data_IF_212797500991
#
_entry.id   IF_212797500991
#
_cell.length_a   1.000
_cell.length_b   1.000
_cell.length_c   1.000
_cell.angle_alpha   90.00
_cell.angle_beta   90.00
_cell.angle_gamma   90.00
#
_symmetry.space_group_name_H-M   'P 1'
#
loop_
_entity.id
_entity.type
_entity.pdbx_description
1 polymer ?
#
# COMPACT_ATOMS: atom_id res chain seq x y z
N UNK A 1 31.52 -3.98 -15.89
CA UNK A 1 31.03 -5.31 -15.61
C UNK A 1 30.44 -5.46 -16.97
N UNK A 2 30.34 -6.84 -17.82
CA UNK A 2 29.72 -7.11 -19.05
C UNK A 2 28.22 -6.92 -19.49
N UNK A 3 27.35 -6.37 -20.30
CA UNK A 3 25.95 -6.73 -20.58
C UNK A 3 25.37 -7.83 -20.36
N UNK A 4 25.95 -8.84 -20.06
CA UNK A 4 25.22 -10.61 -19.92
C UNK A 4 25.59 -10.74 -18.27
N UNK A 5 26.74 -10.26 -17.60
CA UNK A 5 26.89 -10.20 -16.01
C UNK A 5 25.61 -9.67 -15.34
N UNK A 6 25.55 -8.24 -15.88
CA UNK A 6 24.17 -7.37 -15.32
C UNK A 6 22.96 -7.95 -15.46
N UNK A 7 22.67 -8.19 -16.95
CA UNK A 7 21.29 -8.80 -17.38
C UNK A 7 20.75 -9.91 -16.26
N UNK A 8 21.80 -11.15 -16.34
CA UNK A 8 21.78 -12.32 -15.14
C UNK A 8 21.61 -11.44 -13.68
N UNK A 9 22.44 -10.55 -13.40
CA UNK A 9 21.90 -9.63 -11.57
C UNK A 9 20.73 -9.48 -12.05
N UNK A 10 20.26 -8.45 -12.89
CA UNK A 10 19.06 -8.08 -13.01
C UNK A 10 17.38 -9.33 -12.66
N UNK A 11 17.98 -10.63 -13.48
CA UNK A 11 17.16 -11.53 -13.61
C UNK A 11 17.27 -12.66 -12.33
N UNK A 12 18.01 -12.67 -11.62
CA UNK A 12 17.97 -13.11 -9.98
C UNK A 12 17.34 -11.89 -9.15
N UNK A 13 17.58 -10.45 -9.28
CA UNK A 13 17.38 -9.66 -8.48
C UNK A 13 15.32 -9.97 -8.50
N UNK A 14 15.23 -10.19 -9.98
CA UNK A 14 13.39 -10.36 -10.66
C UNK A 14 12.84 -11.67 -9.85
N UNK A 15 14.03 -12.77 -10.22
CA UNK A 15 13.30 -14.25 -9.29
C UNK A 15 13.25 -13.93 -8.21
N UNK A 16 14.02 -13.47 -7.45
CA UNK A 16 14.36 -13.42 -5.75
C UNK A 16 12.96 -12.25 -5.45
N UNK A 17 12.44 -11.58 -5.65
CA UNK A 17 11.71 -10.60 -5.66
C UNK A 17 10.58 -11.35 -5.98
N UNK A 18 10.26 -12.26 -6.73
CA UNK A 18 8.86 -12.99 -7.02
C UNK A 18 8.67 -14.15 -6.16
N UNK A 19 9.66 -14.69 -5.74
CA UNK A 19 9.81 -15.85 -4.41
C UNK A 19 9.74 -15.41 -3.35
N UNK A 20 10.29 -14.18 -3.05
CA UNK A 20 10.31 -13.39 -1.23
C UNK A 20 8.85 -13.12 -1.30
N UNK A 21 8.31 -12.35 -2.46
CA UNK A 21 6.82 -12.12 -2.57
C UNK A 21 5.88 -12.99 -2.46
N UNK A 22 6.07 -14.19 -2.65
CA UNK A 22 5.02 -15.18 -2.44
C UNK A 22 5.19 -16.33 -1.13
N UNK A 23 6.25 -16.19 -0.82
CA UNK A 23 6.55 -16.19 0.51
C UNK A 23 5.93 -15.61 1.47
N UNK A 24 6.17 -14.05 1.15
CA UNK A 24 5.18 -12.95 2.79
C UNK A 24 3.73 -12.89 2.00
N UNK A 25 3.39 -13.21 1.39
CA UNK A 25 1.63 -13.60 1.01
C UNK A 25 1.44 -15.03 1.25
N UNK A 26 2.26 -15.68 1.93
CA UNK A 26 2.10 -17.21 2.62
C UNK A 26 2.51 -17.37 3.97
N UNK A 27 3.58 -16.52 4.34
CA UNK A 27 3.39 -16.52 5.97
C UNK A 27 3.31 -15.46 6.68
N UNK A 28 3.09 -13.98 6.09
CA UNK A 28 2.35 -12.90 6.71
C UNK A 28 0.77 -12.76 6.99
N UNK A 29 0.47 -12.66 7.78
CA UNK A 29 -0.96 -11.76 8.13
C UNK A 29 -1.62 -10.94 7.21
N UNK A 30 -2.84 -10.88 6.32
CA UNK A 30 -2.84 -9.91 5.78
C UNK A 30 -3.14 -8.91 5.94
N UNK A 31 -3.25 -8.68 7.52
CA UNK A 31 -3.49 -7.35 8.39
C UNK A 31 -1.84 -6.68 8.62
N UNK A 32 -1.09 -7.68 8.58
CA UNK A 32 0.31 -7.39 8.76
C UNK A 32 1.04 -6.38 7.92
N UNK A 33 1.37 -5.42 8.47
CA UNK A 33 2.13 -4.11 8.40
C UNK A 33 3.18 -4.38 7.43
N UNK A 34 4.40 -5.28 7.91
CA UNK A 34 4.97 -6.36 7.29
C UNK A 34 4.50 -6.68 6.06
N UNK A 35 3.89 -7.35 5.91
CA UNK A 35 3.13 -7.97 4.40
C UNK A 35 3.03 -6.60 3.26
N UNK A 36 2.08 -5.76 3.89
CA UNK A 36 2.08 -4.69 2.88
C UNK A 36 3.46 -3.62 2.35
N UNK A 37 4.27 -3.15 3.25
CA UNK A 37 5.24 -2.82 3.23
C UNK A 37 6.09 -3.31 2.44
N UNK A 38 6.50 -5.36 2.64
CA UNK A 38 7.30 -5.77 1.91
C UNK A 38 7.09 -5.86 0.80
N UNK A 39 5.22 -6.19 0.41
CA UNK A 39 4.55 -6.25 -0.90
C UNK A 39 4.94 -5.01 -1.85
N UNK A 40 4.59 -3.75 -1.29
CA UNK A 40 4.98 -2.51 -1.89
C UNK A 40 6.17 -2.39 -2.29
N UNK A 41 7.45 -2.99 -1.81
CA UNK A 41 8.65 -2.73 -1.78
C UNK A 41 8.54 -3.80 -3.33
N UNK A 42 8.60 -5.14 -3.58
CA UNK A 42 8.02 -6.13 -4.12
C UNK A 42 7.89 -5.72 -4.89
N UNK A 43 6.66 -4.92 -5.33
CA UNK A 43 5.87 -4.57 -5.98
C UNK A 43 6.74 -3.55 -7.41
N UNK A 44 7.13 -2.97 -7.02
CA UNK A 44 8.20 -1.84 -7.38
C UNK A 44 9.69 -2.32 -7.87
N UNK A 45 9.89 -3.51 -7.49
CA UNK A 45 11.16 -3.84 -7.56
C UNK A 45 10.65 -5.35 -9.25
N UNK A 46 9.47 -5.58 -8.11
CA UNK A 46 9.03 -7.12 -9.67
C UNK A 46 8.82 -6.32 -11.21
N UNK A 47 8.33 -5.35 -11.31
CA UNK A 47 7.90 -3.80 -12.19
C UNK A 47 9.10 -3.67 -12.79
N UNK A 48 9.74 -3.04 -12.10
CA UNK A 48 10.93 -2.46 -12.31
C UNK A 48 11.86 -3.14 -12.97
N UNK A 49 12.39 -4.62 -12.73
CA UNK A 49 13.02 -4.96 -13.02
C UNK A 49 12.76 -5.86 -14.63
N UNK A 50 12.10 -6.13 -14.99
CA UNK A 50 11.27 -6.11 -16.29
C UNK A 50 11.91 -5.03 -17.05
N UNK A 51 11.48 -3.87 -16.88
CA UNK A 51 11.78 -2.69 -17.61
C UNK A 51 13.36 -2.84 -18.06
N UNK A 52 14.32 -2.43 -16.93
CA UNK A 52 15.50 -2.77 -17.04
C UNK A 52 15.88 -3.83 -18.31
N UNK A 53 15.50 -5.21 -17.82
CA UNK A 53 16.05 -6.06 -18.68
C UNK A 53 15.62 -5.64 -19.86
N UNK A 54 14.83 -5.09 -20.84
CA UNK A 54 14.79 -5.11 -21.83
C UNK A 54 16.07 -4.38 -22.63
N UNK A 55 16.29 -3.57 -22.25
CA UNK A 55 17.77 -2.81 -22.39
C UNK A 55 18.62 -3.54 -22.31
N UNK A 56 18.66 -4.55 -21.20
CA UNK A 56 20.03 -4.73 -21.03
C UNK A 56 20.10 -6.38 -21.95
N UNK A 57 19.04 -7.45 -22.22
CA UNK A 57 19.11 -8.51 -23.39
C UNK A 57 20.32 -9.02 -23.95
N UNK A 58 20.94 -9.58 -23.34
CA UNK A 58 22.36 -10.64 -24.29
C UNK A 58 21.94 -10.53 -25.96
N UNK A 59 23.00 -10.08 -26.87
CA UNK A 59 22.95 -10.85 -27.97
C UNK A 59 23.51 -12.33 -28.17
N UNK A 60 23.97 -12.69 -27.65
CA UNK A 60 24.29 -14.43 -27.38
C UNK A 60 23.40 -14.95 -26.69
N UNK A 61 22.15 -15.00 -25.86
CA UNK A 61 21.31 -15.48 -25.76
C UNK A 61 20.63 -16.66 -27.34
N UNK A 62 20.27 -17.37 -26.65
CA UNK A 62 19.52 -18.77 -27.47
C UNK A 62 18.19 -18.14 -28.36
N UNK A 63 17.93 -18.08 -29.24
CA UNK A 63 16.93 -17.60 -30.10
C UNK A 63 15.88 -17.96 -29.13
N UNK A 64 15.22 -18.83 -29.27
CA UNK A 64 14.01 -19.21 -28.32
C UNK A 64 13.89 -18.47 -27.05
N UNK A 65 15.05 -18.23 -25.84
CA UNK A 65 14.93 -17.18 -25.04
C UNK A 65 14.76 -15.87 -25.42
N UNK A 66 15.38 -15.67 -26.35
CA UNK A 66 14.84 -14.12 -26.82
C UNK A 66 13.67 -13.66 -26.99
N UNK A 67 12.71 -14.59 -27.48
CA UNK A 67 11.63 -14.64 -28.27
C UNK A 67 10.50 -14.92 -26.82
N UNK A 68 10.81 -15.71 -25.91
CA UNK A 68 10.10 -15.82 -24.66
C UNK A 68 9.95 -14.36 -23.76
N UNK A 69 11.41 -13.75 -23.41
CA UNK A 69 11.89 -12.89 -23.53
C UNK A 69 11.27 -11.27 -23.76
N UNK A 70 10.98 -11.43 -24.76
CA UNK A 70 10.20 -10.24 -25.95
C UNK A 70 8.61 -10.40 -25.60
N UNK A 71 8.05 -11.48 -25.42
CA UNK A 71 6.60 -11.60 -25.61
C UNK A 71 6.20 -11.36 -23.96
N UNK A 72 7.16 -12.14 -22.63
CA UNK A 72 6.87 -11.54 -21.80
C UNK A 72 7.33 -10.04 -21.52
N UNK A 73 8.43 -9.05 -21.82
CA UNK A 73 8.36 -7.75 -21.72
C UNK A 73 7.02 -7.23 -22.55
N UNK A 74 6.38 -8.03 -23.42
CA UNK A 74 5.45 -7.05 -24.50
C UNK A 74 4.20 -6.83 -23.49
N UNK A 75 3.69 -8.55 -23.02
CA UNK A 75 2.58 -8.96 -22.09
C UNK A 75 3.14 -7.86 -20.66
N UNK A 76 3.81 -7.89 -20.01
CA UNK A 76 3.98 -7.13 -18.74
C UNK A 76 4.15 -5.70 -18.26
N UNK A 77 4.89 -4.83 -19.85
CA UNK A 77 5.26 -3.64 -20.01
C UNK A 77 4.47 -2.90 -20.81
N UNK A 78 3.75 -3.44 -21.84
CA UNK A 78 2.71 -2.69 -22.72
C UNK A 78 1.82 -2.31 -22.25
N UNK A 79 0.88 -2.75 -21.29
CA UNK A 79 -0.67 -2.40 -20.74
C UNK A 79 -0.12 -0.71 -19.80
N UNK A 80 1.34 -0.79 -18.76
CA UNK A 80 1.38 0.56 -18.17
C UNK A 80 2.34 1.48 -19.32
N UNK A 81 2.46 1.14 -20.64
CA UNK A 81 2.52 2.14 -21.49
C UNK A 81 1.63 2.76 -22.27
N UNK A 82 0.83 1.80 -22.26
CA UNK A 82 -0.84 2.17 -23.06
C UNK A 82 -1.67 3.27 -22.02
N UNK A 83 -1.72 2.31 -21.29
CA UNK A 83 -2.19 3.00 -19.91
C UNK A 83 -1.85 3.92 -18.82
N UNK A 84 -0.97 5.15 -18.60
CA UNK A 84 -0.97 5.19 -17.80
C UNK A 84 -1.06 5.85 -16.39
N UNK A 85 -2.44 5.12 -16.38
CA UNK A 85 -3.27 5.61 -15.05
C UNK A 85 -3.14 4.50 -14.43
N UNK A 86 -2.61 3.15 -15.37
CA UNK A 86 -2.09 1.71 -14.36
C UNK A 86 -0.77 2.37 -13.18
N UNK A 87 0.13 3.11 -13.36
CA UNK A 87 0.77 3.56 -12.34
C UNK A 87 0.35 4.05 -11.53
N UNK A 88 -0.42 4.18 -11.31
CA UNK A 88 -1.43 4.89 -10.31
C UNK A 88 -1.37 3.94 -9.05
N UNK A 89 -1.40 2.40 -9.78
CA UNK A 89 -1.55 1.33 -8.56
C UNK A 89 -0.47 1.06 -7.99
N UNK A 90 1.06 1.15 -8.89
CA UNK A 90 2.27 0.91 -8.34
C UNK A 90 3.05 1.71 -7.55
N UNK A 91 1.96 3.25 -7.37
CA UNK A 91 2.58 4.14 -6.69
C UNK A 91 2.35 4.83 -5.70
N UNK A 92 0.56 4.22 -4.91
CA UNK A 92 -0.09 4.13 -4.29
C UNK A 92 0.36 3.31 -2.91
N UNK A 93 0.33 4.54 -2.04
CA UNK A 93 1.01 3.43 -0.79
C UNK A 93 0.29 4.56 0.21
N UNK A 94 0.23 3.54 1.59
CA UNK A 94 -1.15 3.72 2.69
C UNK A 94 -0.05 5.44 3.12
N UNK A 95 -1.12 6.13 3.62
CA UNK A 95 0.10 7.41 4.09
C UNK A 95 -0.39 7.44 5.70
N UNK A 96 0.41 7.79 6.24
CA UNK A 96 0.14 7.72 7.82
C UNK A 96 -0.52 9.34 8.09
N UNK A 97 -1.85 9.27 8.81
CA UNK A 97 -2.43 10.27 9.07
C UNK A 97 -2.26 10.90 10.27
N UNK A 98 -2.09 10.51 11.43
CA UNK A 98 -1.78 10.92 12.11
C UNK A 98 -0.82 9.88 12.95
N UNK A 99 -0.06 10.14 14.07
CA UNK A 99 1.07 9.40 15.12
C UNK A 99 1.10 10.26 16.55
N UNK A 100 1.52 9.05 17.28
CA UNK A 100 1.62 9.67 18.76
C UNK A 100 2.81 8.34 18.41
N UNK A 101 3.39 8.26 20.31
CA UNK A 101 4.22 7.88 20.81
C UNK A 101 4.23 6.03 20.79
N UNK A 102 2.84 5.67 20.71
CA UNK A 102 2.36 4.12 21.14
C UNK A 102 1.62 3.61 19.76
N UNK A 103 0.90 4.20 18.84
CA UNK A 103 0.62 4.28 17.74
C UNK A 103 0.47 5.33 16.65
N UNK A 104 0.30 4.35 15.22
CA UNK A 104 0.00 5.54 14.02
C UNK A 104 -1.23 4.58 13.41
N UNK A 105 -1.91 5.72 12.47
CA UNK A 105 -3.12 6.11 12.01
C UNK A 105 -2.74 5.97 10.85
N UNK A 106 -3.13 4.85 9.62
CA UNK A 106 -2.99 5.37 8.19
C UNK A 106 -4.00 4.91 7.84
N UNK A 107 -3.92 5.65 6.32
CA UNK A 107 -5.06 6.07 5.35
C UNK A 107 -5.10 5.34 4.38
N UNK A 108 -5.51 3.89 4.24
CA UNK A 108 -5.65 2.94 3.15
C UNK A 108 -6.65 3.88 1.69
N UNK A 109 -5.83 3.87 0.30
CA UNK A 109 -6.80 4.41 -0.52
C UNK A 109 -6.16 4.04 -1.51
N UNK A 110 -7.02 2.94 -1.77
CA UNK A 110 -7.14 1.87 -2.96
C UNK A 110 -7.56 2.98 -4.41
N UNK A 111 -7.00 3.03 -5.58
CA UNK A 111 -7.32 4.01 -6.36
C UNK A 111 -8.28 3.11 -7.75
N UNK A 112 -8.80 2.02 -7.49
CA UNK A 112 -9.37 1.26 -8.62
C UNK A 112 -11.03 0.99 -8.45
N UNK A 113 -11.64 1.19 -7.23
CA UNK A 113 -13.21 0.32 -7.19
C UNK A 113 -13.07 1.32 -6.04
N UNK A 114 -14.65 1.75 -5.88
CA UNK A 114 -16.03 2.22 -4.55
C UNK A 114 -15.44 1.52 -3.49
N UNK A 115 -14.07 0.71 -3.17
CA UNK A 115 -14.45 0.57 -1.66
C UNK A 115 -13.04 1.40 -0.91
N UNK A 116 -14.01 2.43 -0.73
CA UNK A 116 -13.92 2.96 0.83
C UNK A 116 -12.26 3.80 0.93
N UNK A 117 -12.40 4.43 1.06
CA UNK A 117 -11.20 5.26 2.68
C UNK A 117 -11.59 4.13 4.12
N UNK A 118 -10.60 4.06 4.04
CA UNK A 118 -10.48 3.45 5.71
C UNK A 118 -9.08 4.16 6.44
N UNK A 119 -9.82 4.16 7.90
CA UNK A 119 -8.07 4.64 8.84
C UNK A 119 -7.77 3.22 9.70
N UNK A 120 -6.86 2.85 9.55
CA UNK A 120 -6.39 1.73 10.18
C UNK A 120 -5.36 1.81 10.90
N UNK A 121 -5.54 1.56 12.63
CA UNK A 121 -5.10 1.78 13.71
C UNK A 121 -3.93 0.66 14.16
N UNK A 122 -2.63 1.11 13.85
CA UNK A 122 -1.20 0.18 14.50
C UNK A 122 -0.70 0.39 15.48
N UNK A 123 -0.02 -0.41 16.13
CA UNK A 123 0.85 -0.31 17.56
C UNK A 123 2.08 -0.46 17.51
N UNK A 124 2.88 0.69 17.50
CA UNK A 124 4.37 0.45 16.87
C UNK A 124 4.84 -0.82 18.15
N UNK A 125 5.68 -1.32 17.52
CA UNK A 125 7.00 -2.03 18.15
C UNK A 125 8.19 -2.08 17.60
N UNK A 126 9.10 -1.27 17.84
CA UNK A 126 9.84 -0.72 17.42
C UNK A 126 9.47 -0.64 15.91
N UNK A 127 10.52 -1.63 15.15
CA UNK A 127 10.94 -1.01 13.80
C UNK A 127 9.37 -1.50 12.68
N UNK A 128 8.71 -2.25 13.43
CA UNK A 128 7.52 -3.27 13.09
C UNK A 128 5.92 -2.25 13.98
N UNK A 129 4.94 -2.01 12.61
CA UNK A 129 3.66 -1.79 13.17
C UNK A 129 2.39 -2.96 13.13
N UNK A 130 2.23 -3.22 14.06
CA UNK A 130 1.08 -4.19 14.11
C UNK A 130 -0.15 -4.24 14.33
N UNK A 131 -0.92 -4.50 13.25
CA UNK A 131 -2.54 -3.94 13.36
C UNK A 131 -3.41 -4.43 14.53
N UNK A 132 -3.79 -3.23 15.26
CA UNK A 132 -4.73 -2.89 16.41
C UNK A 132 -6.31 -3.29 15.78
N UNK A 133 -6.76 -2.42 14.29
CA UNK A 133 -7.91 -2.62 14.05
C UNK A 133 -8.16 -1.34 13.17
N UNK A 134 -10.01 -0.94 13.19
CA UNK A 134 -9.96 -0.15 12.06
C UNK A 134 -11.09 0.92 12.76
N UNK A 135 -11.09 2.38 12.85
CA UNK A 135 -12.25 3.03 13.35
C UNK A 135 -12.22 3.88 11.94
N UNK A 136 -13.65 3.97 11.73
CA UNK A 136 -13.96 5.24 10.14
C UNK A 136 -14.15 4.22 8.76
N UNK A 137 -14.63 2.82 9.38
CA UNK A 137 -14.54 1.72 8.08
C UNK A 137 -16.30 1.90 7.64
N UNK A 138 -16.09 2.46 6.26
CA UNK A 138 -17.09 2.55 5.38
C UNK A 138 -18.64 1.31 5.44
N UNK A 139 -17.59 0.10 5.56
CA UNK A 139 -19.15 -1.14 5.51
C UNK A 139 -20.24 -0.82 6.73
N UNK A 140 -19.88 -0.05 7.48
CA UNK A 140 -20.46 0.84 8.49
C UNK A 140 -20.80 2.06 7.98
N UNK A 141 -22.00 2.80 7.74
CA UNK A 141 -22.49 3.95 7.83
C UNK A 141 -21.73 5.08 8.65
N UNK A 142 -20.55 5.15 8.78
CA UNK A 142 -20.38 5.75 9.99
C UNK A 142 -20.23 7.47 9.05
N UNK A 143 -21.11 8.14 9.94
CA UNK A 143 -20.75 9.65 9.67
C UNK A 143 -19.79 10.47 9.69
N UNK A 144 -18.70 9.62 10.07
CA UNK A 144 -17.08 10.52 10.32
C UNK A 144 -16.22 10.20 8.78
N UNK A 145 -16.94 8.85 8.46
CA UNK A 145 -16.69 8.71 6.73
C UNK A 145 -16.82 9.79 5.83
N UNK A 146 -18.02 10.65 5.99
CA UNK A 146 -18.74 11.77 5.33
C UNK A 146 -17.70 12.86 6.09
N UNK A 147 -17.07 12.80 6.64
CA UNK A 147 -16.62 14.09 7.30
C UNK A 147 -15.04 14.80 7.07
N UNK A 148 -14.60 15.80 6.11
CA UNK A 148 -13.08 16.17 6.18
C UNK A 148 -12.80 16.15 7.70
N UNK A 149 -12.16 16.15 8.66
CA UNK A 149 -11.33 15.96 9.29
C UNK A 149 -9.49 15.93 9.31
N UNK A 150 -9.14 16.40 10.33
CA UNK A 150 -7.34 16.22 10.40
C UNK A 150 -7.34 15.89 11.71
N UNK A 151 -6.52 14.64 12.54
CA UNK A 151 -6.41 14.45 13.66
C UNK A 151 -5.66 15.35 14.36
N UNK A 152 -5.08 15.72 15.31
CA UNK A 152 -4.61 16.49 16.22
C UNK A 152 -4.04 15.64 17.10
N UNK A 153 -4.85 15.04 17.88
CA UNK A 153 -4.20 14.39 19.09
C UNK A 153 -5.13 13.40 19.34
N UNK A 154 -4.39 12.12 19.53
CA UNK A 154 -5.49 10.92 19.96
C UNK A 154 -4.81 10.14 20.90
N UNK A 155 -5.73 9.13 21.77
CA UNK A 155 -5.51 8.03 22.40
C UNK A 155 -6.14 6.73 22.23
N UNK A 156 -5.66 5.91 22.66
CA UNK A 156 -6.79 4.53 21.93
C UNK A 156 -6.27 3.87 23.91
N UNK A 157 -7.29 3.25 24.28
CA UNK A 157 -8.51 2.63 25.72
C UNK A 157 -9.06 1.54 25.18
N UNK A 158 -8.79 0.61 25.81
CA UNK A 158 -9.73 -0.52 26.24
C UNK A 158 -10.55 -0.52 24.30
N UNK A 159 -9.86 -0.75 23.31
CA UNK A 159 -10.57 -0.88 21.54
C UNK A 159 -11.27 0.35 21.32
N UNK A 160 -10.96 1.44 22.17
CA UNK A 160 -11.90 2.50 21.94
C UNK A 160 -10.52 3.94 21.24
N UNK A 161 -10.72 4.42 19.75
CA UNK A 161 -10.23 5.43 19.66
C UNK A 161 -11.08 6.63 20.36
N UNK A 162 -9.94 7.83 21.11
CA UNK A 162 -10.63 8.70 21.40
C UNK A 162 -9.63 10.00 20.44
N UNK A 163 -10.46 10.87 19.83
CA UNK A 163 -9.09 12.00 19.04
C UNK A 163 -10.16 13.32 19.42
N UNK A 164 -8.88 14.22 19.36
CA UNK A 164 -9.32 15.63 19.03
C UNK A 164 -9.00 15.96 17.72
N UNK A 165 -9.97 16.33 17.26
CA UNK A 165 -10.15 16.67 15.47
C UNK A 165 -10.38 17.83 15.14
N UNK A 166 -9.31 18.38 14.13
CA UNK A 166 -10.07 19.62 13.73
C UNK A 166 -11.05 19.02 12.42
N UNK A 167 -12.48 19.35 12.13
CA UNK A 167 -13.41 19.25 11.29
C UNK A 167 -13.36 20.51 10.51
N UNK A 168 -13.14 20.00 8.93
CA UNK A 168 -12.81 21.22 7.80
C UNK A 168 -13.85 20.85 6.82
N UNK A 169 -15.51 20.41 6.87
CA UNK A 169 -15.88 20.91 6.33
C UNK A 169 -17.58 20.30 7.11
N UNK A 170 -18.52 20.78 7.36
CA UNK A 170 -19.53 20.08 7.78
C UNK A 170 -20.50 19.53 6.36
N UNK A 171 -21.52 18.51 7.34
CA UNK A 171 -22.44 17.96 6.13
C UNK A 171 -23.27 18.27 4.67
N UNK A 172 -23.02 19.77 5.17
CA UNK A 172 -23.28 20.92 4.25
C UNK A 172 -22.28 21.34 3.24
N UNK A 173 -21.29 20.87 3.25
CA UNK A 173 -19.93 21.65 2.37
C UNK A 173 -19.53 22.43 2.97
N UNK A 174 -19.70 23.51 3.87
CA UNK A 174 -19.37 24.45 4.53
C UNK A 174 -18.27 24.51 5.12
N UNK A 175 -17.07 24.89 4.88
CA UNK A 175 -15.68 25.32 5.99
C UNK A 175 -16.20 25.37 7.18
N UNK A 176 -16.02 24.72 8.17
CA UNK A 176 -16.28 24.82 9.02
C UNK A 176 -15.10 24.45 10.41
N UNK A 177 -13.80 25.23 10.50
CA UNK A 177 -13.11 24.71 10.83
C UNK A 177 -13.36 24.83 13.46
N UNK A 178 -13.59 23.63 13.31
CA UNK A 178 -14.05 23.40 14.77
C UNK A 178 -13.44 22.51 15.46
N UNK A 179 -12.52 22.85 16.45
CA UNK A 179 -12.13 21.38 16.91
C UNK A 179 -13.46 20.83 17.73
N UNK A 180 -13.20 19.55 17.91
CA UNK A 180 -14.21 18.31 17.74
C UNK A 180 -13.59 17.22 18.44
N UNK A 181 -13.81 16.62 19.43
CA UNK A 181 -13.76 15.56 20.15
C UNK A 181 -14.48 14.18 19.61
N UNK A 182 -13.81 13.47 18.79
CA UNK A 182 -14.15 12.26 18.65
C UNK A 182 -14.27 10.81 19.72
N UNK A 183 -14.83 10.33 19.87
CA UNK A 183 -15.53 8.53 20.28
C UNK A 183 -15.77 7.80 19.64
N UNK A 184 -14.70 6.72 19.26
CA UNK A 184 -14.95 5.84 18.68
C UNK A 184 -14.98 4.67 18.59
N UNK A 185 -15.76 3.62 18.34
CA UNK A 185 -15.15 1.68 18.87
C UNK A 185 -14.71 1.21 17.69
N UNK A 186 -12.80 0.77 18.23
CA UNK A 186 -12.15 -0.25 16.58
C UNK A 186 -13.06 -1.46 16.90
N UNK A 187 -13.18 -1.77 15.45
CA UNK A 187 -13.37 -2.72 15.33
C UNK A 187 -11.94 -3.94 14.44
N UNK A 188 -11.85 -4.84 15.08
CA UNK A 188 -11.13 -6.16 14.86
C UNK A 188 -11.80 -6.71 13.39
N UNK A 189 -12.43 -5.74 12.25
CA UNK A 189 -12.35 -6.79 11.07
C UNK A 189 -10.94 -6.81 10.75
N UNK A 190 -10.57 -8.34 10.40
CA UNK A 190 -10.08 -8.75 9.43
C UNK A 190 -9.50 -7.78 8.11
N UNK A 191 -8.42 -7.20 7.88
CA UNK A 191 -8.00 -6.28 6.95
C UNK A 191 -9.22 -6.92 5.66
N UNK A 192 -9.72 -5.76 5.02
CA UNK A 192 -10.46 -6.29 3.43
C UNK A 192 -9.70 -6.96 2.72
N UNK A 193 -9.62 -8.43 2.19
CA UNK A 193 -9.77 -9.12 1.61
C UNK A 193 -9.16 -8.48 -0.03
#
# INVERSE_FOLDING_TARGET
>A
MTKSKFFYIILCIHLLSGIIGLITLNLSSNCDRLRWNIGDILRLLFFLTPFVMMFCVPKKLPTWSKVCMRIYFGVYIFPFVIFPPLWWFLFKFDTAVAENNQYIIRQYRYGGRDYYEQKSIYKKSGILEKYVGLFDSSDSYSELNQLDYVIKEFKIDNMTFTGNVLLKRNENGQVVTKDTLIVYPIYEKEAPM
#
